data_IF_849314710411
#
_entry.id   IF_849314710411
#
_cell.length_a   1.000
_cell.length_b   1.000
_cell.length_c   1.000
_cell.angle_alpha   90.00
_cell.angle_beta   90.00
_cell.angle_gamma   90.00
#
_symmetry.space_group_name_H-M   'P 1'
#
loop_
_entity.id
_entity.type
_entity.pdbx_description
1 polymer ?
#
# COMPACT_ATOMS: atom_id res chain seq x y z
N UNK A 1 24.92 -28.68 -7.12
CA UNK A 1 24.47 -27.87 -8.27
C UNK A 1 23.57 -26.61 -7.77
N UNK A 2 23.60 -25.00 -7.53
CA UNK A 2 23.43 -23.88 -7.37
C UNK A 2 23.94 -22.81 -8.24
N UNK A 3 23.92 -23.08 -9.96
CA UNK A 3 24.01 -22.49 -11.19
C UNK A 3 23.28 -21.65 -12.07
N UNK A 4 21.98 -21.91 -11.72
CA UNK A 4 20.85 -21.54 -12.70
C UNK A 4 19.88 -20.25 -12.12
N UNK A 5 19.71 -20.50 -10.92
CA UNK A 5 18.54 -19.41 -10.18
C UNK A 5 19.30 -18.13 -10.38
N UNK A 6 20.53 -17.33 -10.20
CA UNK A 6 20.72 -15.95 -10.76
C UNK A 6 20.31 -15.52 -12.21
N UNK A 7 20.23 -17.04 -12.99
CA UNK A 7 20.62 -16.43 -14.49
C UNK A 7 18.64 -15.98 -15.17
N UNK A 8 18.03 -17.21 -14.57
CA UNK A 8 16.66 -16.94 -14.33
C UNK A 8 16.07 -15.94 -13.91
N UNK A 9 16.44 -15.48 -12.80
CA UNK A 9 16.35 -13.82 -12.36
C UNK A 9 15.99 -12.81 -12.94
N UNK A 10 17.38 -12.92 -13.38
CA UNK A 10 17.56 -11.53 -14.39
C UNK A 10 17.16 -11.91 -15.57
N UNK A 11 16.27 -12.79 -16.44
CA UNK A 11 15.69 -12.50 -17.39
C UNK A 11 14.58 -12.48 -17.17
N UNK A 12 14.14 -13.21 -15.52
CA UNK A 12 12.29 -12.99 -15.56
C UNK A 12 12.40 -11.39 -15.29
N UNK A 13 13.84 -11.09 -14.31
CA UNK A 13 13.41 -9.21 -14.22
C UNK A 13 13.42 -8.31 -15.68
N UNK A 14 14.01 -8.98 -16.56
CA UNK A 14 13.99 -8.54 -18.13
C UNK A 14 13.12 -8.55 -18.23
N UNK A 15 12.17 -9.60 -18.60
CA UNK A 15 10.84 -9.63 -18.97
C UNK A 15 9.79 -9.10 -18.33
N UNK A 16 9.72 -9.03 -17.39
CA UNK A 16 9.31 -8.16 -16.43
C UNK A 16 9.02 -6.19 -16.58
N UNK A 17 10.10 -6.41 -17.13
CA UNK A 17 10.55 -4.59 -17.64
C UNK A 17 9.86 -4.11 -18.60
N UNK A 18 10.13 -5.19 -19.82
CA UNK A 18 10.06 -5.09 -20.84
C UNK A 18 8.49 -5.38 -21.09
N UNK A 19 7.67 -6.40 -19.86
CA UNK A 19 6.16 -5.82 -20.26
C UNK A 19 5.92 -4.46 -19.63
N UNK A 20 5.89 -4.63 -18.18
CA UNK A 20 6.38 -2.86 -17.39
C UNK A 20 6.19 -1.64 -19.00
N UNK A 21 7.34 -1.78 -19.58
CA UNK A 21 6.96 -1.07 -20.80
C UNK A 21 6.64 -0.44 -21.94
N UNK A 22 5.78 -2.05 -21.87
CA UNK A 22 4.86 -2.21 -23.63
C UNK A 22 4.08 -1.05 -23.61
N UNK A 23 3.82 -0.84 -24.73
CA UNK A 23 2.79 0.19 -24.63
C UNK A 23 0.98 -0.01 -24.28
N UNK A 24 0.71 -1.06 -24.52
CA UNK A 24 -0.15 -1.65 -23.81
C UNK A 24 -0.84 -1.50 -22.25
N UNK A 25 0.51 -1.73 -21.98
CA UNK A 25 0.54 -1.52 -20.17
C UNK A 25 0.56 0.10 -19.77
N UNK A 26 1.22 0.69 -20.74
CA UNK A 26 1.58 2.31 -20.77
C UNK A 26 -0.08 2.82 -21.01
N UNK A 27 -0.88 2.55 -21.82
CA UNK A 27 -2.05 3.15 -22.40
C UNK A 27 -3.10 2.34 -21.13
N UNK A 28 -2.87 1.15 -20.37
CA UNK A 28 -3.72 0.91 -19.27
C UNK A 28 -3.58 1.79 -18.09
N UNK A 29 -2.13 1.64 -18.03
CA UNK A 29 -1.70 2.93 -16.85
C UNK A 29 -2.14 4.16 -16.72
N UNK A 30 -2.70 4.75 -18.14
CA UNK A 30 -2.88 6.24 -18.44
C UNK A 30 -4.76 6.57 -17.89
N UNK A 31 -5.43 4.68 -17.99
CA UNK A 31 -6.43 4.81 -18.08
C UNK A 31 -7.03 4.61 -15.92
N UNK A 32 -6.33 4.02 -15.67
CA UNK A 32 -6.08 4.13 -14.00
C UNK A 32 -6.15 5.46 -13.30
N UNK A 33 -7.18 6.19 -12.29
CA UNK A 33 -7.07 7.22 -11.99
C UNK A 33 -5.68 7.32 -11.07
N UNK A 34 -5.22 8.66 -11.27
CA UNK A 34 -3.58 8.96 -10.90
C UNK A 34 -4.05 8.42 -9.26
N UNK A 35 -3.24 7.46 -9.13
CA UNK A 35 -3.08 6.66 -7.50
C UNK A 35 -1.84 8.38 -7.13
N UNK A 36 -2.63 9.40 -6.48
CA UNK A 36 -2.24 10.33 -5.92
C UNK A 36 -1.24 9.55 -4.72
N UNK A 37 -0.04 9.51 -4.83
CA UNK A 37 0.31 9.43 -3.00
C UNK A 37 0.04 10.55 -2.57
N UNK A 38 -1.04 10.58 -1.46
CA UNK A 38 -1.49 10.99 -0.53
C UNK A 38 -0.59 11.33 0.66
N UNK A 39 0.21 12.37 0.72
CA UNK A 39 1.17 12.52 1.52
C UNK A 39 0.69 13.01 3.32
N UNK A 40 -0.42 13.24 3.64
CA UNK A 40 -1.01 13.59 4.56
C UNK A 40 -2.03 12.16 5.00
N UNK A 41 -2.58 12.08 5.68
CA UNK A 41 -3.73 11.12 6.32
C UNK A 41 -4.87 11.54 6.05
N UNK A 42 -5.79 11.26 5.09
CA UNK A 42 -7.30 11.54 4.98
C UNK A 42 -8.18 12.28 6.01
N UNK A 43 -8.60 13.27 6.17
CA UNK A 43 -9.27 14.03 7.54
C UNK A 43 -9.97 12.79 7.81
N UNK A 44 -11.34 12.26 7.19
CA UNK A 44 -12.01 11.28 7.74
C UNK A 44 -11.36 10.19 8.76
N UNK A 45 -10.32 9.70 8.03
CA UNK A 45 -9.49 8.64 8.84
C UNK A 45 -9.15 9.13 10.40
N UNK A 46 -8.32 10.42 9.91
CA UNK A 46 -8.60 11.17 11.13
C UNK A 46 -9.49 11.14 12.36
N UNK A 47 -10.00 11.79 11.71
CA UNK A 47 -11.36 11.75 12.58
C UNK A 47 -12.29 10.25 13.36
N UNK A 48 -11.56 9.35 12.27
CA UNK A 48 -12.14 7.93 12.89
C UNK A 48 -11.24 7.38 14.13
N UNK A 49 -10.02 8.15 13.84
CA UNK A 49 -9.04 7.51 14.96
C UNK A 49 -9.30 8.32 15.87
N UNK A 50 -9.72 9.47 15.75
CA UNK A 50 -9.89 10.41 17.22
C UNK A 50 -10.83 10.08 17.93
N UNK A 51 -12.12 9.59 17.32
CA UNK A 51 -12.56 9.10 18.29
C UNK A 51 -12.91 7.42 18.46
N UNK A 52 -11.94 6.60 18.17
CA UNK A 52 -11.33 5.35 18.68
C UNK A 52 -10.78 5.74 20.06
N UNK A 53 -9.69 6.84 20.18
CA UNK A 53 -8.92 7.14 20.72
C UNK A 53 -10.05 7.35 22.29
N UNK A 54 -10.74 8.09 21.90
CA UNK A 54 -11.80 8.64 22.87
C UNK A 54 -12.96 7.82 23.58
N UNK A 55 -12.48 6.64 22.63
CA UNK A 55 -13.86 5.68 22.99
C UNK A 55 -12.90 4.51 24.28
N UNK A 56 -11.89 4.61 23.36
CA UNK A 56 -10.87 3.55 24.41
C UNK A 56 -10.77 4.28 26.45
N UNK A 57 -10.37 5.63 25.80
CA UNK A 57 -9.86 6.60 26.84
C UNK A 57 -11.18 6.12 28.21
N UNK A 58 -12.01 6.34 27.57
CA UNK A 58 -13.74 6.06 28.34
C UNK A 58 -14.01 4.44 28.70
N UNK A 59 -13.18 3.58 27.74
CA UNK A 59 -13.47 2.24 28.63
C UNK A 59 -12.51 1.97 29.83
N UNK A 60 -11.14 2.81 29.56
CA UNK A 60 -10.17 2.64 30.53
C UNK A 60 -10.25 3.35 31.69
N UNK A 61 -11.00 4.34 31.37
CA UNK A 61 -11.81 5.13 33.09
C UNK A 61 -12.66 4.77 33.39
N UNK A 62 -13.58 3.82 33.20
CA UNK A 62 -14.51 2.89 33.70
C UNK A 62 -14.38 1.82 34.36
N UNK A 63 -13.20 1.45 34.32
CA UNK A 63 -12.32 -0.01 34.96
C UNK A 63 -11.45 0.24 36.37
N UNK A 64 -11.72 1.95 36.66
CA UNK A 64 -10.91 2.46 37.93
C UNK A 64 -11.84 2.50 38.95
N UNK A 65 -13.07 1.88 39.03
CA UNK A 65 -13.82 2.00 40.38
C UNK A 65 -14.24 0.86 40.81
N UNK A 66 -13.41 0.33 41.74
CA UNK A 66 -14.28 -0.62 42.54
C UNK A 66 -12.09 -0.99 42.95
#
# INVERSE_FOLDING_TARGET
MSGNHGNRRAELANDIRRQAGSEATKRFLRTLPAFRLEKEVPRRLSDLLDRLEGAEAKKASGGRRQ
#
